data_IF_415118356535
#
_entry.id   IF_415118356535
#
_cell.length_a   1.000
_cell.length_b   1.000
_cell.length_c   1.000
_cell.angle_alpha   90.00
_cell.angle_beta   90.00
_cell.angle_gamma   90.00
#
_symmetry.space_group_name_H-M   'P 1'
#
loop_
_entity.id
_entity.type
_entity.pdbx_description
1 polymer ?
#
# COMPACT_ATOMS: atom_id res chain seq x y z
N UNK A 1 4.10 11.73 -6.00
CA UNK A 1 5.48 11.46 -5.20
C UNK A 1 6.41 10.58 -6.34
N UNK A 2 7.36 10.11 -6.21
CA UNK A 2 7.79 9.37 -7.31
C UNK A 2 7.67 7.38 -6.69
N UNK A 3 8.13 6.99 -7.90
CA UNK A 3 8.17 5.70 -7.27
C UNK A 3 9.31 5.66 -6.43
N UNK A 4 10.30 5.66 -6.18
CA UNK A 4 11.72 5.12 -5.88
C UNK A 4 11.73 6.09 -3.92
N UNK A 5 11.05 7.27 -4.37
CA UNK A 5 10.99 7.98 -3.02
C UNK A 5 9.53 7.11 -2.11
N UNK A 6 8.65 6.55 -2.92
CA UNK A 6 7.35 6.18 -2.20
C UNK A 6 7.52 4.54 -1.28
N UNK A 7 8.68 3.95 -2.64
CA UNK A 7 9.15 3.00 -2.07
C UNK A 7 10.33 3.03 -0.60
N UNK A 8 11.19 3.83 -0.96
CA UNK A 8 12.46 3.92 -0.04
C UNK A 8 11.79 4.36 1.11
N UNK A 9 11.15 5.52 1.43
CA UNK A 9 10.82 6.08 2.44
C UNK A 9 9.38 6.05 3.24
N UNK A 10 8.22 5.31 2.74
CA UNK A 10 6.97 5.66 2.89
C UNK A 10 6.23 4.01 2.88
N UNK A 11 6.61 3.47 2.00
CA UNK A 11 6.18 2.12 1.90
C UNK A 11 6.83 1.39 3.03
N UNK A 12 8.09 1.31 3.11
CA UNK A 12 8.66 0.63 4.32
C UNK A 12 8.46 1.08 5.41
N UNK A 13 7.67 1.87 6.00
CA UNK A 13 7.17 2.31 7.03
C UNK A 13 5.35 1.98 7.54
N UNK A 14 4.93 1.51 6.64
CA UNK A 14 3.77 1.19 6.34
C UNK A 14 3.65 -0.77 6.44
N UNK A 15 5.10 -1.15 5.67
CA UNK A 15 5.04 -2.61 6.01
C UNK A 15 5.72 -2.66 7.43
N UNK A 16 6.36 -2.28 8.00
CA UNK A 16 6.69 -2.11 9.25
C UNK A 16 5.10 -2.32 10.25
N UNK A 17 4.73 -1.07 10.24
CA UNK A 17 3.37 -1.18 11.02
C UNK A 17 2.65 -2.24 10.75
N UNK A 18 2.58 -2.32 9.77
CA UNK A 18 1.56 -3.83 9.43
C UNK A 18 1.72 -5.22 9.68
N UNK A 19 2.83 -5.44 10.03
CA UNK A 19 3.75 -6.39 10.38
C UNK A 19 3.34 -6.40 12.30
N UNK A 20 3.75 -5.22 12.37
CA UNK A 20 3.74 -5.16 13.96
C UNK A 20 1.83 -5.17 14.34
N UNK A 21 0.75 -4.99 13.77
CA UNK A 21 -0.44 -4.74 13.75
C UNK A 21 -0.84 -5.95 13.53
N UNK A 22 -0.11 -6.93 12.78
CA UNK A 22 -0.65 -8.77 12.82
C UNK A 22 0.29 -9.34 13.69
N UNK A 23 1.29 -8.96 14.12
CA UNK A 23 1.97 -9.71 15.07
C UNK A 23 1.23 -9.56 16.12
N UNK A 24 0.46 -8.34 16.46
CA UNK A 24 -0.38 -7.92 18.57
C UNK A 24 -1.47 -8.80 17.85
N UNK A 25 -2.33 -8.66 16.92
CA UNK A 25 -3.33 -8.98 17.08
C UNK A 25 -3.61 -10.61 16.47
N UNK A 26 -3.06 -11.03 15.93
CA UNK A 26 -2.58 -12.66 15.01
C UNK A 26 -3.94 -12.44 13.90
N UNK A 27 -3.75 -11.39 13.68
CA UNK A 27 -4.62 -11.21 12.34
C UNK A 27 -3.93 -10.70 11.16
N UNK A 28 -4.24 -10.46 9.65
CA UNK A 28 -4.11 -10.39 8.19
C UNK A 28 -4.54 -9.13 8.12
N UNK A 29 -3.80 -8.08 7.83
CA UNK A 29 -4.40 -6.68 7.64
C UNK A 29 -4.02 -6.25 6.31
N UNK A 30 -4.73 -5.15 5.66
CA UNK A 30 -4.68 -4.92 4.05
C UNK A 30 -4.72 -3.47 4.08
N UNK A 31 -3.66 -3.21 3.16
CA UNK A 31 -3.56 -1.51 2.45
C UNK A 31 -4.32 -1.61 1.67
N UNK A 32 -4.57 -0.53 2.00
CA UNK A 32 -5.60 0.39 0.93
C UNK A 32 -4.87 1.58 0.66
N UNK A 33 -4.80 1.89 -0.69
CA UNK A 33 -4.09 3.02 -1.16
C UNK A 33 -5.11 3.93 -2.35
N UNK A 34 -4.49 5.30 -2.68
CA UNK A 34 -5.56 5.43 -3.63
C UNK A 34 -4.88 4.69 -5.33
N UNK A 35 -5.11 5.24 -6.38
CA UNK A 35 -4.75 4.93 -7.56
C UNK A 35 -3.40 5.71 -8.26
N UNK A 36 -2.58 6.39 -7.10
CA UNK A 36 -1.38 7.21 -7.74
C UNK A 36 -0.36 6.28 -8.34
N UNK A 37 -0.04 6.65 -9.79
CA UNK A 37 0.86 5.87 -10.39
C UNK A 37 2.23 5.49 -9.71
N UNK A 38 2.65 6.20 -8.85
CA UNK A 38 3.90 6.25 -7.94
C UNK A 38 4.04 4.66 -6.89
N UNK A 39 2.64 4.28 -6.39
CA UNK A 39 2.51 3.34 -5.65
C UNK A 39 2.61 1.89 -6.11
N UNK A 40 2.77 1.75 -7.78
CA UNK A 40 2.81 0.47 -8.21
C UNK A 40 1.71 0.07 -8.74
N UNK A 41 0.44 0.36 -8.30
CA UNK A 41 -0.73 -0.26 -8.68
C UNK A 41 -1.10 -1.14 -10.12
N UNK A 42 -0.78 0.08 -10.95
CA UNK A 42 -1.13 -1.02 -12.74
C UNK A 42 -0.06 -1.28 -13.02
N UNK A 43 1.41 -1.45 -12.46
CA UNK A 43 2.92 -2.42 -13.14
C UNK A 43 3.10 -3.19 -12.24
N UNK A 44 3.33 -4.36 -12.67
CA UNK A 44 3.41 -5.50 -11.60
C UNK A 44 4.68 -5.49 -11.28
N UNK A 45 5.73 -4.64 -11.79
CA UNK A 45 7.17 -5.21 -11.54
C UNK A 45 7.86 -3.56 -11.44
N UNK A 46 7.22 -2.89 -11.13
CA UNK A 46 8.50 -1.89 -10.80
C UNK A 46 8.37 -2.04 -8.97
N UNK A 47 9.48 -1.15 -8.64
CA UNK A 47 9.96 -1.06 -7.25
C UNK A 47 9.02 -1.39 -6.18
N UNK A 48 7.82 -0.60 -6.25
CA UNK A 48 6.87 -0.67 -5.13
C UNK A 48 6.46 -2.05 -4.96
N UNK A 49 5.27 -2.65 -6.75
CA UNK A 49 4.86 -3.70 -6.40
C UNK A 49 5.48 -5.15 -6.08
N UNK A 50 6.95 -4.53 -6.65
CA UNK A 50 7.84 -5.62 -5.82
C UNK A 50 7.80 -5.74 -4.61
N UNK A 51 8.24 -4.83 -3.80
CA UNK A 51 8.43 -4.84 -2.44
C UNK A 51 7.06 -4.96 -1.63
N UNK A 52 5.95 -4.65 -2.00
CA UNK A 52 4.35 -5.24 -1.61
C UNK A 52 4.26 -6.84 -1.33
N UNK A 53 4.77 -7.41 -2.92
CA UNK A 53 5.04 -8.83 -2.74
C UNK A 53 5.81 -9.43 -2.02
N UNK A 54 7.09 -9.07 -1.87
CA UNK A 54 8.28 -9.63 -1.16
C UNK A 54 7.84 -9.28 0.26
N UNK A 55 7.11 -8.51 0.78
CA UNK A 55 6.71 -8.27 2.26
C UNK A 55 5.54 -9.69 2.49
N UNK A 56 4.37 -9.77 1.27
CA UNK A 56 3.76 -10.24 1.88
C UNK A 56 2.49 -9.63 1.97
N UNK A 57 2.34 -8.62 1.83
CA UNK A 57 1.00 -7.14 1.87
C UNK A 57 0.07 -8.10 1.34
N UNK A 58 -1.32 -7.83 2.03
CA UNK A 58 -2.93 -8.11 0.92
C UNK A 58 -3.07 -6.62 1.01
N UNK A 59 -3.35 -6.44 -0.33
CA UNK A 59 -3.61 -5.12 -1.03
C UNK A 59 -5.29 -4.99 -1.04
N UNK A 60 -6.33 -3.88 -1.07
CA UNK A 60 -7.43 -3.39 -1.52
C UNK A 60 -7.04 -3.07 -2.67
N UNK A 61 -7.90 -3.76 -3.92
CA UNK A 61 -8.41 -3.08 -5.26
C UNK A 61 -9.11 -1.69 -5.00
N UNK A 62 -8.80 -0.65 -5.10
CA UNK A 62 -9.14 0.82 -5.26
C UNK A 62 -9.32 1.46 -6.67
N UNK A 63 -10.92 1.44 -6.84
CA UNK A 63 -11.04 2.53 -8.37
C UNK A 63 -10.50 3.98 -8.41
N UNK A 64 -9.56 3.96 -9.58
CA UNK A 64 -9.63 5.08 -10.15
C UNK A 64 -10.33 6.01 -10.26
N UNK A 65 -10.37 7.34 -9.48
CA UNK A 65 -11.02 8.30 -9.08
C UNK A 65 -12.65 8.20 -8.38
N UNK A 66 -12.13 7.78 -7.18
CA UNK A 66 -13.60 7.25 -6.34
C UNK A 66 -12.67 7.16 -4.98
N UNK A 67 -12.94 8.93 -4.86
CA UNK A 67 -12.49 9.93 -3.49
C UNK A 67 -13.56 9.10 -2.15
N UNK A 68 -14.93 8.98 -2.79
CA UNK A 68 -15.89 8.35 -2.04
C UNK A 68 -15.73 6.86 -1.80
N UNK A 69 -14.73 6.42 -1.84
CA UNK A 69 -14.70 4.92 -1.46
C UNK A 69 -13.02 5.05 -0.76
N UNK A 70 -12.14 5.97 -0.55
CA UNK A 70 -11.21 5.81 0.34
C UNK A 70 -11.45 7.28 1.65
N UNK A 71 -11.93 6.14 2.76
CA UNK A 71 -12.02 6.47 3.50
C UNK A 71 -11.12 7.57 4.58
N UNK A 72 -10.03 7.99 4.06
CA UNK A 72 -8.89 8.74 3.98
C UNK A 72 -9.29 10.29 3.95
N UNK A 73 -10.26 10.35 2.58
CA UNK A 73 -10.84 11.61 1.85
C UNK A 73 -12.15 11.96 2.78
N UNK A 74 -12.77 11.12 3.74
CA UNK A 74 -13.80 11.67 4.26
C UNK A 74 -13.91 12.20 5.92
N UNK A 75 -12.22 12.43 5.87
CA UNK A 75 -11.78 12.82 6.99
C UNK A 75 -12.11 14.29 7.26
#
# INVERSE_FOLDING_TARGET
ITQKFYAEEILLKHIDEIKLLEERYSHRFQLQEDSDPSYGNRLKNNLPAKLKRDSDLLLVFHLLQSPDLNPIEAV
#
